data_IF_971041552386
#
_entry.id   IF_971041552386
#
_cell.length_a   1.000
_cell.length_b   1.000
_cell.length_c   1.000
_cell.angle_alpha   90.00
_cell.angle_beta   90.00
_cell.angle_gamma   90.00
#
_symmetry.space_group_name_H-M   'P 1'
#
loop_
_entity.id
_entity.type
_entity.pdbx_description
1 polymer ?
#
# COMPACT_ATOMS: atom_id res chain seq x y z
N UNK A 1 21.89 -17.16 30.24
CA UNK A 1 22.05 -16.25 29.34
C UNK A 1 21.61 -16.86 27.60
N UNK A 2 22.05 -17.95 27.72
CA UNK A 2 21.98 -18.69 26.26
C UNK A 2 20.21 -19.07 26.20
N UNK A 3 19.51 -19.06 26.82
CA UNK A 3 17.90 -19.10 27.05
C UNK A 3 17.09 -17.78 26.55
N UNK A 4 17.88 -16.75 26.95
CA UNK A 4 17.55 -15.06 26.55
C UNK A 4 18.11 -14.57 25.21
N UNK A 5 19.46 -15.24 24.91
CA UNK A 5 19.86 -15.48 23.54
C UNK A 5 18.84 -15.80 22.30
N UNK A 6 18.74 -17.40 22.78
CA UNK A 6 17.95 -17.89 21.51
C UNK A 6 16.47 -17.57 21.64
N UNK A 7 16.33 -16.93 22.75
CA UNK A 7 14.84 -16.15 22.68
C UNK A 7 14.63 -15.26 21.95
N UNK A 8 15.61 -14.59 21.49
CA UNK A 8 15.67 -13.38 20.93
C UNK A 8 15.81 -13.81 19.33
N UNK A 9 16.76 -14.66 19.28
CA UNK A 9 17.19 -15.13 17.98
C UNK A 9 15.84 -16.03 17.38
N UNK A 10 15.75 -16.86 17.53
CA UNK A 10 14.93 -17.63 17.23
C UNK A 10 13.34 -17.53 17.31
N UNK A 11 13.22 -16.99 18.26
CA UNK A 11 11.62 -16.64 18.40
C UNK A 11 10.68 -15.29 17.73
N UNK A 12 12.23 -14.23 18.48
CA UNK A 12 11.66 -13.12 18.31
C UNK A 12 11.78 -12.60 16.91
N UNK A 13 13.17 -12.70 16.00
CA UNK A 13 13.66 -12.50 14.67
C UNK A 13 12.76 -12.97 13.59
N UNK A 14 12.56 -14.33 13.80
CA UNK A 14 11.26 -15.18 12.85
C UNK A 14 10.63 -14.86 13.20
N UNK A 15 9.72 -14.48 14.17
CA UNK A 15 8.44 -13.76 14.22
C UNK A 15 8.31 -12.44 13.01
N UNK A 16 9.29 -11.46 13.44
CA UNK A 16 9.40 -10.30 12.78
C UNK A 16 9.51 -10.26 11.60
N UNK A 17 10.35 -11.49 10.70
CA UNK A 17 10.54 -11.75 9.49
C UNK A 17 9.75 -12.07 8.86
N UNK A 18 8.52 -12.74 9.23
CA UNK A 18 7.29 -13.67 9.04
C UNK A 18 6.15 -12.78 8.96
N UNK A 19 6.39 -11.88 9.75
CA UNK A 19 5.49 -10.49 9.46
C UNK A 19 6.13 -9.80 8.61
N UNK A 20 7.23 -9.06 8.32
CA UNK A 20 7.62 -8.50 7.27
C UNK A 20 7.16 -9.04 6.13
N UNK A 21 7.42 -10.10 5.83
CA UNK A 21 6.91 -10.72 4.50
C UNK A 21 5.51 -10.66 4.16
N UNK A 22 4.67 -10.87 5.31
CA UNK A 22 3.04 -11.05 5.36
C UNK A 22 2.54 -9.30 4.63
N UNK A 23 4.10 -8.49 5.56
CA UNK A 23 2.97 -6.82 5.38
C UNK A 23 3.83 -6.82 3.80
N UNK A 24 4.84 -7.47 3.60
CA UNK A 24 4.96 -7.20 1.82
C UNK A 24 4.63 -7.80 1.13
N UNK A 25 3.60 -9.08 1.30
CA UNK A 25 2.78 -9.53 0.64
C UNK A 25 1.12 -8.49 0.15
N UNK A 26 0.60 -8.04 1.33
CA UNK A 26 -0.20 -7.86 1.55
C UNK A 26 -0.13 -6.12 0.55
N UNK A 27 0.59 -5.50 0.83
CA UNK A 27 1.56 -4.05 0.29
C UNK A 27 1.87 -4.23 -1.23
N UNK A 28 1.97 -5.24 -1.60
CA UNK A 28 2.10 -5.90 -2.93
C UNK A 28 0.57 -6.16 -4.11
N UNK A 29 -0.16 -6.93 -3.30
CA UNK A 29 -1.42 -6.92 -3.45
C UNK A 29 -2.42 -5.59 -3.51
N UNK A 30 -1.96 -4.78 -2.32
CA UNK A 30 -2.72 -3.47 -2.39
C UNK A 30 -2.25 -2.51 -3.59
N UNK A 31 -0.91 -2.62 -4.18
CA UNK A 31 -0.58 -2.03 -5.12
C UNK A 31 -1.07 -1.95 -6.57
N UNK A 32 -1.17 -3.78 -6.57
CA UNK A 32 -2.12 -3.75 -7.92
C UNK A 32 -3.57 -3.83 -7.86
N UNK A 33 -4.10 -4.14 -6.85
CA UNK A 33 -5.97 -3.51 -6.51
C UNK A 33 -5.85 -1.74 -7.03
N UNK A 34 -4.62 -0.90 -6.22
CA UNK A 34 -5.61 0.10 -6.41
C UNK A 34 -4.76 0.56 -8.16
N UNK A 35 -3.96 0.04 -8.57
CA UNK A 35 -3.79 0.05 -10.33
C UNK A 35 -4.85 -0.39 -10.95
N UNK A 36 -5.60 -2.06 -10.26
CA UNK A 36 -6.61 -1.81 -11.45
C UNK A 36 -8.00 -1.28 -11.05
N UNK A 37 -8.10 -0.30 -9.48
CA UNK A 37 -9.23 0.79 -9.49
C UNK A 37 -8.74 1.91 -10.38
N UNK A 38 -7.46 2.39 -10.34
CA UNK A 38 -7.27 3.54 -10.82
C UNK A 38 -7.54 3.42 -12.45
N UNK A 39 -7.41 2.34 -13.52
CA UNK A 39 -7.44 1.68 -14.57
C UNK A 39 -9.43 1.82 -14.61
N UNK A 40 -9.66 1.59 -14.08
CA UNK A 40 -11.39 1.39 -14.40
C UNK A 40 -12.02 2.57 -13.84
N UNK A 41 -12.01 3.90 -13.10
CA UNK A 41 -11.71 5.16 -13.12
C UNK A 41 -11.62 5.88 -14.24
N UNK A 42 -10.41 5.44 -14.86
CA UNK A 42 -9.64 6.05 -16.13
C UNK A 42 -10.36 5.63 -17.32
N UNK A 43 -11.81 4.77 -17.40
CA UNK A 43 -12.61 4.09 -18.39
C UNK A 43 -14.41 5.04 -17.75
N UNK A 44 -14.12 5.85 -16.90
CA UNK A 44 -15.08 6.54 -16.51
C UNK A 44 -15.36 8.08 -17.78
N UNK A 45 -14.66 8.43 -17.82
CA UNK A 45 -14.19 9.50 -19.14
C UNK A 45 -14.70 9.22 -19.73
N UNK A 46 -14.38 8.54 -20.84
CA UNK A 46 -14.62 8.23 -22.42
C UNK A 46 -16.58 7.52 -22.35
N UNK A 47 -16.55 7.25 -20.62
CA UNK A 47 -17.82 6.63 -20.98
C UNK A 47 -18.97 8.18 -20.77
N UNK A 48 -18.54 9.18 -20.35
CA UNK A 48 -19.40 9.92 -19.95
C UNK A 48 -19.37 10.75 -21.25
N UNK A 49 -18.15 11.01 -21.58
CA UNK A 49 -17.79 11.14 -23.11
C UNK A 49 -18.88 11.16 -23.89
N UNK A 50 -18.86 9.45 -24.05
CA UNK A 50 -20.24 9.48 -24.82
C UNK A 50 -21.62 9.47 -24.79
N UNK A 51 -21.66 9.28 -23.43
CA UNK A 51 -23.22 9.60 -23.28
C UNK A 51 -23.63 11.00 -23.67
N UNK A 52 -22.95 12.41 -23.41
CA UNK A 52 -22.71 13.35 -23.30
C UNK A 52 -23.29 14.08 -25.14
N UNK A 53 -22.00 12.78 -25.82
CA UNK A 53 -22.06 12.81 -27.10
C UNK A 53 -23.62 12.27 -28.23
N UNK A 54 -23.68 10.93 -27.25
CA UNK A 54 -25.19 10.49 -28.19
C UNK A 54 -26.33 10.87 -27.40
N UNK A 55 -26.77 11.39 -26.34
CA UNK A 55 -27.64 11.39 -25.54
C UNK A 55 -28.11 13.29 -25.58
N UNK A 56 -26.76 13.75 -24.83
CA UNK A 56 -26.79 14.43 -24.63
C UNK A 56 -26.88 15.75 -25.39
N UNK A 57 -26.53 15.65 -27.11
CA UNK A 57 -26.69 16.40 -28.05
C UNK A 57 -28.14 16.45 -29.20
N UNK A 58 -29.02 15.56 -28.40
CA UNK A 58 -30.50 15.18 -29.48
C UNK A 58 -31.27 15.12 -28.32
N UNK A 59 -31.15 15.55 -27.21
CA UNK A 59 -32.31 15.21 -26.36
C UNK A 59 -32.67 16.85 -26.02
N UNK A 60 -34.07 16.99 -25.39
CA UNK A 60 -34.86 18.26 -25.26
C UNK A 60 -33.64 19.03 -23.64
N UNK A 61 -33.68 20.36 -24.31
CA UNK A 61 -32.92 21.69 -23.32
C UNK A 61 -32.49 21.16 -21.80
N UNK A 62 -33.89 20.94 -21.15
CA UNK A 62 -33.68 20.37 -19.86
C UNK A 62 -33.27 19.09 -19.58
N UNK A 63 -33.35 17.90 -20.63
CA UNK A 63 -32.43 16.99 -20.11
C UNK A 63 -31.23 16.81 -20.36
N UNK A 64 -30.40 17.75 -21.44
CA UNK A 64 -29.37 18.41 -21.74
C UNK A 64 -28.77 18.88 -20.40
N UNK A 65 -29.38 19.67 -19.61
CA UNK A 65 -28.54 20.41 -18.44
C UNK A 65 -28.46 19.37 -17.58
N UNK A 66 -29.53 18.63 -17.22
CA UNK A 66 -29.60 17.43 -16.13
C UNK A 66 -28.02 16.74 -16.42
N UNK A 67 -28.18 16.13 -17.29
CA UNK A 67 -27.44 14.82 -17.91
C UNK A 67 -25.73 15.93 -17.83
N UNK A 68 -25.36 16.98 -18.31
CA UNK A 68 -23.90 18.01 -18.40
C UNK A 68 -24.33 18.15 -16.73
N UNK A 69 -24.98 18.24 -15.96
CA UNK A 69 -24.81 18.52 -14.11
C UNK A 69 -24.17 17.08 -13.26
N UNK A 70 -25.17 15.96 -14.05
CA UNK A 70 -24.78 15.07 -13.51
C UNK A 70 -23.09 14.46 -13.92
N UNK A 71 -22.87 14.36 -15.41
CA UNK A 71 -21.58 14.73 -15.88
C UNK A 71 -20.24 15.26 -14.91
N UNK A 72 -20.98 16.09 -14.82
CA UNK A 72 -20.08 16.90 -13.97
C UNK A 72 -19.40 16.51 -12.70
N UNK A 73 -20.53 15.95 -11.76
CA UNK A 73 -20.73 15.73 -10.56
C UNK A 73 -20.16 14.31 -11.06
N UNK A 74 -20.11 13.26 -11.42
CA UNK A 74 -19.52 12.41 -11.72
C UNK A 74 -17.87 12.21 -12.24
N UNK A 75 -17.71 13.74 -12.63
CA UNK A 75 -16.25 13.54 -12.67
C UNK A 75 -15.72 14.46 -12.14
N UNK A 76 -15.72 15.37 -11.45
CA UNK A 76 -15.70 15.72 -10.20
C UNK A 76 -15.14 14.65 -8.95
N UNK A 77 -16.09 13.74 -8.46
CA UNK A 77 -16.14 12.60 -7.81
C UNK A 77 -15.19 11.41 -8.25
N UNK A 78 -14.69 10.94 -9.46
CA UNK A 78 -13.63 10.59 -9.81
C UNK A 78 -12.33 11.02 -10.12
N UNK A 79 -12.19 12.45 -9.94
CA UNK A 79 -10.87 13.34 -9.73
C UNK A 79 -10.61 13.07 -8.27
N UNK A 80 -11.22 13.34 -7.69
CA UNK A 80 -11.28 13.28 -5.92
C UNK A 80 -10.83 11.54 -5.47
N UNK A 81 -11.75 10.69 -6.18
CA UNK A 81 -10.59 9.01 -5.97
C UNK A 81 -9.99 8.57 -6.70
N UNK A 82 -9.84 9.30 -8.06
CA UNK A 82 -7.78 9.28 -7.94
C UNK A 82 -6.77 9.73 -7.72
N UNK A 83 -6.85 10.99 -7.18
CA UNK A 83 -6.06 11.55 -6.20
C UNK A 83 -6.15 10.52 -4.41
N UNK A 84 -7.17 10.00 -4.02
CA UNK A 84 -6.91 9.47 -2.94
C UNK A 84 -6.19 8.27 -3.38
N UNK A 85 -6.31 7.26 -4.46
CA UNK A 85 -5.76 6.23 -4.34
C UNK A 85 -4.08 6.63 -5.04
N UNK A 86 -3.82 7.51 -5.50
CA UNK A 86 -2.59 7.89 -5.72
C UNK A 86 -1.85 8.47 -4.38
N UNK A 87 -2.39 8.98 -3.47
CA UNK A 87 -2.03 9.25 -2.13
C UNK A 87 -2.08 7.62 -1.06
N UNK A 88 -2.93 7.09 -1.53
CA UNK A 88 -2.75 5.52 -1.03
C UNK A 88 -1.55 5.01 -1.61
N UNK A 89 -1.21 4.79 -2.55
CA UNK A 89 -0.10 4.54 -3.07
C UNK A 89 1.34 4.44 -3.01
N UNK A 90 1.30 6.03 -2.48
CA UNK A 90 2.68 6.70 -1.86
C UNK A 90 2.45 6.32 -0.15
N UNK A 91 1.85 5.91 0.54
CA UNK A 91 1.73 5.32 1.51
C UNK A 91 1.84 3.96 2.00
N UNK A 92 1.39 3.10 0.58
CA UNK A 92 1.95 1.55 -0.08
C UNK A 92 3.55 1.83 0.25
N UNK A 93 3.99 2.96 -0.43
CA UNK A 93 5.82 2.41 -0.92
C UNK A 93 6.23 3.47 0.62
N UNK A 94 5.72 4.08 1.32
CA UNK A 94 6.19 4.73 3.07
C UNK A 94 6.64 3.32 3.82
N UNK A 95 5.47 2.54 3.77
CA UNK A 95 5.13 1.40 4.28
C UNK A 95 6.21 0.13 4.02
N UNK A 96 6.63 -0.08 2.62
CA UNK A 96 7.80 -0.57 2.10
C UNK A 96 8.75 -0.26 2.71
N UNK A 97 9.26 0.96 2.64
CA UNK A 97 10.63 1.67 3.14
C UNK A 97 10.65 1.30 4.82
N UNK A 98 9.21 1.19 5.80
CA UNK A 98 9.75 0.98 7.10
C UNK A 98 9.51 -0.69 7.12
N UNK A 99 9.19 -1.45 6.60
CA UNK A 99 9.18 -3.14 6.55
C UNK A 99 11.40 -3.32 6.01
N UNK A 100 11.51 -2.51 4.99
CA UNK A 100 13.16 -2.82 4.84
C UNK A 100 13.63 -2.05 5.76
N UNK A 101 13.49 -0.57 6.83
CA UNK A 101 13.83 -0.44 7.86
C UNK A 101 13.85 -1.09 9.15
N UNK A 102 12.92 -2.43 9.56
CA UNK A 102 12.28 -3.02 10.23
C UNK A 102 13.46 -4.53 10.07
N UNK A 103 13.76 -4.94 8.67
CA UNK A 103 14.82 -5.68 8.18
C UNK A 103 16.15 -5.31 8.91
N UNK A 104 16.96 -4.48 8.90
CA UNK A 104 18.05 -3.70 9.01
C UNK A 104 17.81 -3.61 10.49
N UNK A 105 16.98 -3.49 11.04
CA UNK A 105 17.23 -3.46 12.70
C UNK A 105 17.09 -4.72 13.35
N UNK A 106 16.29 -5.48 12.68
CA UNK A 106 16.78 -7.36 13.12
C UNK A 106 18.13 -7.57 12.94
N UNK A 107 18.49 -7.55 11.78
CA UNK A 107 19.82 -7.75 11.50
C UNK A 107 20.86 -7.04 12.29
N UNK A 108 20.51 -5.71 12.64
CA UNK A 108 21.18 -5.27 13.85
C UNK A 108 21.72 -5.85 15.54
N UNK A 109 19.91 -6.24 15.46
CA UNK A 109 19.77 -7.40 16.70
C UNK A 109 20.70 -8.61 16.91
N UNK A 110 20.96 -9.29 15.42
CA UNK A 110 21.60 -10.23 15.66
C UNK A 110 22.71 -10.01 15.84
N UNK A 111 23.74 -9.07 15.14
CA UNK A 111 25.01 -9.01 15.46
C UNK A 111 25.10 -8.37 17.16
N UNK A 112 24.42 -7.64 17.46
CA UNK A 112 24.44 -7.90 19.08
C UNK A 112 24.08 -8.85 19.95
N UNK A 113 23.31 -9.57 19.50
CA UNK A 113 23.03 -10.73 20.29
C UNK A 113 24.04 -11.84 20.24
N UNK A 114 24.69 -12.13 18.86
CA UNK A 114 25.99 -12.74 18.91
C UNK A 114 26.98 -12.37 19.94
N UNK A 115 27.28 -11.08 19.69
CA UNK A 115 28.27 -10.39 20.52
C UNK A 115 28.18 -10.81 22.36
N UNK A 116 27.18 -10.65 22.52
CA UNK A 116 26.54 -11.07 23.90
C UNK A 116 26.87 -12.28 24.15
N UNK A 117 26.68 -13.21 23.21
CA UNK A 117 26.77 -14.83 23.08
C UNK A 117 28.69 -15.06 23.73
N UNK A 118 29.49 -14.34 22.17
CA UNK A 118 30.62 -14.41 22.71
C UNK A 118 31.07 -14.15 23.60
N UNK A 119 31.02 -12.66 24.44
CA UNK A 119 31.43 -12.24 26.02
C UNK A 119 30.83 -13.02 26.53
N UNK A 120 29.75 -13.92 26.90
CA UNK A 120 29.05 -14.78 27.71
C UNK A 120 29.74 -16.09 27.65
N UNK A 121 30.22 -16.59 26.81
CA UNK A 121 31.14 -17.68 26.63
C UNK A 121 32.59 -17.70 26.94
N UNK A 122 32.95 -16.36 27.15
CA UNK A 122 34.38 -15.90 27.60
C UNK A 122 34.68 -16.29 29.09
N UNK A 123 33.28 -15.61 29.59
CA UNK A 123 33.65 -15.29 31.21
C UNK A 123 33.20 -16.62 31.46
N UNK A 124 32.29 -17.92 31.04
CA UNK A 124 31.93 -18.91 32.06
C UNK A 124 32.80 -19.86 31.22
N UNK A 125 34.34 -19.72 31.09
CA UNK A 125 35.34 -20.71 31.20
C UNK A 125 35.86 -20.26 32.14
#
# INVERSE_FOLDING_TARGET
MDKVIRDIDQITQSKIDRTADKIDAELNSCGRELTNAQNTLGQIKPLVDRLVQQVGQNAPDHVQVLVGSICTEIMSKVTGVSSNLAEVQMNIKDVDRYTDEIDDLTDEIDNLTNKIDDITDHYQK
#
